data_IF_615519930394
#
_entry.id   IF_615519930394
#
_cell.length_a   1.000
_cell.length_b   1.000
_cell.length_c   1.000
_cell.angle_alpha   90.00
_cell.angle_beta   90.00
_cell.angle_gamma   90.00
#
_symmetry.space_group_name_H-M   'P 1'
#
loop_
_entity.id
_entity.type
_entity.pdbx_description
1 polymer ?
#
# COMPACT_ATOMS: atom_id res chain seq x y z
N UNK A 1 5.28 -13.21 -14.68
CA UNK A 1 5.79 -13.47 -13.76
C UNK A 1 5.18 -13.26 -12.22
N UNK A 2 4.15 -12.20 -11.72
CA UNK A 2 3.63 -11.92 -10.71
C UNK A 2 2.21 -13.09 -10.31
N UNK A 3 1.75 -12.92 -11.68
CA UNK A 3 1.20 -14.22 -11.91
C UNK A 3 1.08 -15.56 -11.35
N UNK A 4 2.16 -16.14 -10.86
CA UNK A 4 2.62 -17.39 -10.03
C UNK A 4 2.61 -17.13 -8.83
N UNK A 5 2.46 -16.08 -7.93
CA UNK A 5 2.00 -15.77 -6.62
C UNK A 5 0.46 -16.19 -6.31
N UNK A 6 0.80 -17.13 -5.94
CA UNK A 6 -0.58 -18.08 -5.31
C UNK A 6 -0.37 -17.92 -3.52
N UNK A 7 -1.14 -17.04 -3.35
CA UNK A 7 -1.76 -17.10 -1.87
C UNK A 7 -2.75 -16.89 -0.89
N UNK A 8 -3.42 -17.51 0.18
CA UNK A 8 -4.87 -16.73 0.28
C UNK A 8 -5.02 -15.95 0.91
N UNK A 9 -5.89 -14.99 0.62
CA UNK A 9 -6.53 -14.12 1.38
C UNK A 9 -6.46 -13.90 2.73
N UNK A 10 -6.27 -12.93 3.54
CA UNK A 10 -5.84 -12.83 4.92
C UNK A 10 -6.23 -11.27 4.93
N UNK A 11 -6.76 -11.20 6.69
CA UNK A 11 -7.05 -9.92 7.47
C UNK A 11 -6.18 -8.94 7.38
N UNK A 12 -6.53 -7.72 7.50
CA UNK A 12 -5.43 -6.64 7.49
C UNK A 12 -5.79 -5.76 8.12
N UNK A 13 -5.21 -5.26 9.37
CA UNK A 13 -5.81 -3.58 10.25
C UNK A 13 -4.75 -2.92 9.96
N UNK A 14 -5.08 -1.28 9.66
CA UNK A 14 -4.40 -0.36 9.89
C UNK A 14 -4.48 -0.29 10.74
N UNK A 15 -3.04 0.30 12.01
CA UNK A 15 -2.99 0.95 13.18
C UNK A 15 -1.74 1.83 13.71
N UNK A 16 -1.83 2.55 14.56
CA UNK A 16 -1.07 3.52 14.43
C UNK A 16 -1.14 4.82 13.27
N UNK A 17 -0.65 5.81 14.29
CA UNK A 17 0.11 6.67 13.20
C UNK A 17 1.38 7.25 13.21
N UNK A 18 2.25 7.84 12.00
CA UNK A 18 3.77 8.51 12.68
C UNK A 18 4.04 9.31 11.27
N UNK A 19 5.29 9.83 11.35
CA UNK A 19 5.51 10.51 10.41
C UNK A 19 7.11 10.28 10.11
N UNK A 20 7.30 10.13 8.89
CA UNK A 20 8.61 10.44 7.98
C UNK A 20 9.30 11.59 8.27
N UNK A 21 10.72 11.52 8.84
CA UNK A 21 11.38 12.63 8.25
C UNK A 21 11.72 13.96 9.76
N UNK A 22 11.28 13.07 10.90
CA UNK A 22 11.66 13.10 12.49
C UNK A 22 12.35 14.99 12.51
N UNK A 23 12.83 15.43 12.43
CA UNK A 23 13.62 17.06 12.47
C UNK A 23 13.06 17.93 11.26
N UNK A 24 12.71 17.24 10.08
CA UNK A 24 12.06 17.69 8.94
C UNK A 24 11.02 17.08 8.75
N UNK A 25 9.77 17.00 9.20
CA UNK A 25 8.84 16.28 9.18
C UNK A 25 8.17 16.12 7.14
N UNK A 26 8.21 14.91 6.64
CA UNK A 26 7.68 15.46 5.16
C UNK A 26 6.18 14.47 5.12
N UNK A 27 6.28 13.89 5.24
CA UNK A 27 4.50 12.56 5.36
C UNK A 27 4.17 11.98 7.12
N UNK A 28 3.00 12.06 6.81
CA UNK A 28 1.97 11.59 7.96
C UNK A 28 1.54 10.26 7.46
N UNK A 29 1.34 9.14 7.90
CA UNK A 29 1.23 8.08 7.54
C UNK A 29 0.35 7.06 8.74
N UNK A 30 -0.40 6.17 8.20
CA UNK A 30 -1.34 5.86 8.90
C UNK A 30 -0.14 3.75 8.73
N UNK A 31 -0.20 3.48 9.89
CA UNK A 31 1.02 1.87 10.09
C UNK A 31 0.00 0.76 9.39
N UNK A 32 0.59 -0.37 9.88
CA UNK A 32 -0.47 -1.68 9.65
C UNK A 32 0.20 -2.51 10.29
N UNK A 33 -0.57 -3.33 11.28
CA UNK A 33 -0.83 -4.33 12.61
C UNK A 33 0.09 -5.46 12.08
N UNK A 34 0.90 -5.51 12.84
CA UNK A 34 1.53 -6.86 12.42
C UNK A 34 1.18 -8.06 11.69
N UNK A 35 1.53 -8.13 10.38
CA UNK A 35 0.63 -9.26 9.54
C UNK A 35 1.86 -10.22 8.52
N UNK A 36 1.92 -11.29 9.12
CA UNK A 36 2.63 -11.92 9.01
C UNK A 36 2.66 -12.19 6.99
N UNK A 37 1.22 -12.82 6.70
CA UNK A 37 0.49 -12.79 5.57
C UNK A 37 1.28 -11.80 4.19
N UNK A 38 1.09 -10.47 4.60
CA UNK A 38 1.53 -9.71 4.04
C UNK A 38 2.54 -8.98 4.05
N UNK A 39 4.17 -9.44 5.14
CA UNK A 39 5.52 -9.76 4.87
C UNK A 39 5.82 -11.06 3.82
N UNK A 40 5.05 -12.21 4.10
CA UNK A 40 5.69 -13.47 3.01
C UNK A 40 5.04 -12.85 1.43
N UNK A 41 3.95 -11.80 1.28
CA UNK A 41 3.63 -11.88 0.09
C UNK A 41 4.64 -10.70 -0.16
N UNK A 42 4.97 -9.49 0.66
CA UNK A 42 5.73 -8.45 -0.06
C UNK A 42 7.10 -9.34 -0.27
N UNK A 43 7.80 -10.22 0.75
CA UNK A 43 8.97 -11.28 0.41
C UNK A 43 9.09 -11.89 -0.62
N UNK A 44 7.83 -12.40 -1.41
CA UNK A 44 7.51 -13.52 -2.46
C UNK A 44 7.82 -12.44 -4.16
N UNK A 45 7.02 -11.03 -3.74
CA UNK A 45 7.15 -10.30 -4.86
C UNK A 45 8.24 -9.45 -5.32
N UNK A 46 9.25 -9.29 -3.95
CA UNK A 46 10.50 -9.28 -3.93
C UNK A 46 11.94 -10.18 -4.95
N UNK A 47 11.49 -10.89 -4.41
CA UNK A 47 12.20 -12.04 -4.82
C UNK A 47 11.47 -12.53 -6.39
N UNK A 48 10.64 -12.12 -6.94
CA UNK A 48 10.44 -12.28 -8.29
C UNK A 48 10.73 -11.12 -9.17
N UNK A 49 10.84 -9.88 -8.78
CA UNK A 49 11.45 -8.59 -9.10
C UNK A 49 12.89 -9.05 -9.47
N UNK A 50 13.36 -9.69 -8.01
CA UNK A 50 14.77 -9.71 -7.79
C UNK A 50 15.52 -10.17 -9.16
N UNK A 51 14.44 -12.07 -9.52
CA UNK A 51 15.43 -12.80 -10.54
C UNK A 51 14.53 -12.43 -12.22
N UNK A 52 13.87 -11.23 -12.15
CA UNK A 52 13.64 -10.19 -13.14
C UNK A 52 14.59 -9.21 -13.53
N UNK A 53 15.75 -9.33 -12.60
CA UNK A 53 16.68 -8.17 -12.69
C UNK A 53 16.86 -6.47 -11.99
N UNK A 54 15.19 -6.95 -11.50
CA UNK A 54 15.27 -5.54 -10.87
C UNK A 54 16.29 -5.36 -9.37
N UNK A 55 17.06 -4.32 -9.14
CA UNK A 55 17.97 -4.32 -7.46
C UNK A 55 16.46 -3.87 -6.29
N UNK A 56 17.11 -5.26 -5.10
CA UNK A 56 16.36 -4.68 -4.05
C UNK A 56 16.36 -3.77 -3.43
N UNK A 57 15.35 -3.87 -2.77
CA UNK A 57 14.98 -2.45 -2.12
C UNK A 57 15.92 -2.70 -0.82
N UNK A 58 16.92 -1.56 -0.53
CA UNK A 58 17.32 -1.73 0.83
C UNK A 58 17.26 -1.33 1.95
N UNK A 59 15.86 -0.93 1.96
CA UNK A 59 15.20 -0.41 3.06
C UNK A 59 14.23 -1.66 3.95
N UNK A 60 14.56 -1.72 5.10
CA UNK A 60 13.98 -2.54 5.95
C UNK A 60 12.57 -2.26 5.19
N UNK A 61 11.33 -2.94 4.56
CA UNK A 61 9.92 -2.97 4.25
C UNK A 61 9.12 -2.49 5.81
N UNK A 62 8.56 -1.71 5.65
CA UNK A 62 7.56 -1.00 6.83
C UNK A 62 5.99 -0.26 5.76
N UNK A 63 5.58 -1.28 6.38
CA UNK A 63 4.00 -1.17 5.60
C UNK A 63 3.52 0.05 6.50
N UNK A 64 3.07 0.84 5.65
CA UNK A 64 2.38 1.93 5.58
C UNK A 64 0.98 2.30 4.84
N UNK A 65 0.25 3.08 4.82
CA UNK A 65 -0.42 4.17 4.08
C UNK A 65 -0.08 5.67 4.28
N UNK A 66 0.40 6.31 3.33
CA UNK A 66 0.52 7.86 3.36
C UNK A 66 -0.97 8.60 3.74
N UNK A 67 -1.06 9.30 4.49
CA UNK A 67 -2.07 10.43 4.65
C UNK A 67 -1.88 11.79 4.17
N UNK A 68 -0.79 12.56 4.24
CA UNK A 68 -0.50 13.58 4.14
C UNK A 68 0.57 13.63 3.74
N UNK A 69 1.20 14.50 2.47
CA UNK A 69 2.55 14.81 2.27
C UNK A 69 2.66 16.15 2.79
N UNK A 70 4.21 16.46 3.60
CA UNK A 70 3.82 18.03 4.36
C UNK A 70 4.98 18.74 3.44
N UNK A 71 4.90 19.85 3.60
CA UNK A 71 5.62 20.90 2.91
C UNK A 71 5.66 22.05 4.73
N UNK A 72 7.05 22.48 4.61
CA UNK A 72 7.25 23.12 5.74
C UNK A 72 6.50 22.98 6.81
N UNK A 73 6.31 22.00 7.52
CA UNK A 73 5.56 21.98 8.31
C UNK A 73 6.58 21.97 9.92
N UNK A 74 5.75 22.49 11.01
CA UNK A 74 6.89 21.94 11.89
C UNK A 74 6.87 21.28 12.92
N UNK A 75 8.18 20.55 13.42
CA UNK A 75 8.16 19.14 14.20
C UNK A 75 7.16 19.08 15.32
N UNK A 76 7.16 20.24 15.99
CA UNK A 76 6.19 20.46 17.08
C UNK A 76 4.77 20.24 16.29
N UNK A 77 4.07 20.48 15.60
CA UNK A 77 2.79 20.59 15.15
C UNK A 77 2.09 19.07 14.79
N UNK A 78 3.23 18.28 14.23
CA UNK A 78 3.06 16.50 13.76
C UNK A 78 3.32 16.11 15.00
N UNK A 79 4.38 16.16 16.25
CA UNK A 79 4.08 15.72 17.43
C UNK A 79 2.96 15.71 18.11
N UNK A 80 2.19 16.93 18.03
CA UNK A 80 0.89 17.10 18.26
C UNK A 80 -0.02 16.78 17.90
N UNK A 81 -0.38 16.82 16.70
CA UNK A 81 -1.24 15.82 15.67
C UNK A 81 -1.43 14.41 16.09
N UNK A 82 0.09 13.82 16.13
CA UNK A 82 -0.06 12.27 16.02
C UNK A 82 -0.27 12.11 17.56
N UNK A 83 0.30 12.74 18.53
CA UNK A 83 -0.38 12.36 20.24
C UNK A 83 -1.54 12.28 20.25
N UNK A 84 -2.61 13.37 19.46
CA UNK A 84 -4.28 13.23 19.52
C UNK A 84 -4.62 12.35 18.84
N UNK A 85 -3.68 11.11 18.31
CA UNK A 85 -4.48 9.84 17.58
C UNK A 85 -3.71 8.73 17.72
N UNK A 86 -3.13 8.94 18.91
CA UNK A 86 -2.09 7.29 19.46
C UNK A 86 -3.00 6.32 19.09
N UNK A 87 -4.00 6.24 19.27
CA UNK A 87 -4.89 4.86 19.87
C UNK A 87 -5.96 4.62 18.47
N UNK A 88 -5.35 5.42 17.19
CA UNK A 88 -5.60 4.96 15.75
C UNK A 88 -5.94 3.62 15.40
N UNK A 89 -6.85 2.98 15.44
CA UNK A 89 -7.29 1.55 14.69
C UNK A 89 -8.43 1.76 13.72
N UNK A 90 -8.39 1.27 12.31
CA UNK A 90 -9.03 1.01 11.51
C UNK A 90 -10.18 -0.21 12.04
N UNK A 91 -11.24 -0.94 11.25
CA UNK A 91 -11.67 -2.21 11.38
C UNK A 91 -10.91 -2.74 10.67
N UNK A 92 -10.66 -4.30 10.64
CA UNK A 92 -10.04 -4.99 10.14
C UNK A 92 -10.66 -5.52 8.48
N UNK A 93 -10.07 -5.41 7.45
CA UNK A 93 -10.79 -5.54 6.27
C UNK A 93 -10.16 -6.91 5.60
N UNK A 94 -10.24 -7.30 4.63
CA UNK A 94 -9.90 -8.55 3.82
C UNK A 94 -9.04 -7.99 2.76
N UNK A 95 -7.57 -8.75 2.38
CA UNK A 95 -7.41 -8.30 1.80
C UNK A 95 -7.37 -9.37 0.63
N UNK A 96 -8.03 -9.24 -0.39
CA UNK A 96 -8.27 -9.74 -1.48
C UNK A 96 -7.62 -10.14 -2.76
N UNK A 97 -6.58 -9.28 -3.16
CA UNK A 97 -5.59 -8.87 -4.62
C UNK A 97 -4.66 -8.26 -4.02
N UNK A 98 -3.43 -7.88 -4.62
CA UNK A 98 -2.06 -7.20 -4.88
C UNK A 98 -2.60 -6.57 -6.58
N UNK A 99 -1.65 -5.53 -7.06
CA UNK A 99 -1.94 -5.28 -7.93
C UNK A 99 -0.89 -4.42 -8.64
N UNK A 100 -0.30 -4.72 -9.52
CA UNK A 100 0.64 -3.58 -10.13
C UNK A 100 0.59 -2.28 -10.44
N UNK A 101 0.89 -1.33 -10.46
CA UNK A 101 0.32 0.25 -10.51
C UNK A 101 1.36 1.01 -11.02
N UNK A 102 1.14 1.78 -11.77
CA UNK A 102 1.99 3.23 -12.47
C UNK A 102 1.69 4.68 -12.34
N UNK A 103 2.65 5.34 -11.98
CA UNK A 103 2.04 6.50 -11.63
C UNK A 103 2.77 6.98 -12.21
N UNK A 104 2.48 8.63 -13.04
CA UNK A 104 2.79 9.56 -13.60
C UNK A 104 3.95 10.65 -12.64
N UNK A 105 4.86 11.32 -12.97
CA UNK A 105 5.62 12.33 -12.35
C UNK A 105 5.07 13.58 -12.31
N UNK A 106 3.58 13.80 -11.67
CA UNK A 106 3.15 15.11 -12.11
C UNK A 106 2.91 15.25 -10.37
N UNK A 107 3.57 16.83 -10.03
CA UNK A 107 3.93 17.12 -8.75
C UNK A 107 3.69 16.63 -7.27
N UNK A 108 3.62 15.37 -6.89
CA UNK A 108 3.15 14.74 -5.43
C UNK A 108 2.79 13.68 -5.44
N UNK A 109 2.19 12.96 -6.61
CA UNK A 109 1.07 12.36 -6.62
C UNK A 109 0.17 11.85 -7.73
N UNK A 110 0.81 11.48 -8.63
CA UNK A 110 -0.17 10.87 -10.11
C UNK A 110 -1.60 10.51 -10.49
N UNK A 111 -2.31 10.26 -11.37
CA UNK A 111 -3.29 9.91 -11.35
C UNK A 111 -2.67 8.02 -11.18
N UNK A 112 -2.77 7.11 -10.37
CA UNK A 112 -2.17 5.67 -10.33
C UNK A 112 -3.44 5.25 -11.42
N UNK A 113 -2.28 4.37 -12.46
CA UNK A 113 -3.66 3.73 -12.92
C UNK A 113 -2.91 1.92 -12.71
N UNK A 114 -3.98 1.16 -12.21
CA UNK A 114 -3.66 -0.21 -12.48
C UNK A 114 -3.27 -0.99 -13.50
N UNK A 115 -2.14 -1.63 -13.49
CA UNK A 115 -1.71 -2.35 -14.85
C UNK A 115 -2.03 -4.05 -14.74
N UNK A 116 -1.99 -4.59 -13.90
CA UNK A 116 -2.75 -5.74 -13.36
C UNK A 116 -3.18 -5.79 -12.09
N UNK A 117 -3.70 -6.92 -12.40
CA UNK A 117 -4.37 -7.57 -10.71
C UNK A 117 -4.22 -8.60 -10.52
N UNK A 118 -3.51 -9.09 -9.31
CA UNK A 118 -3.37 -10.74 -9.50
C UNK A 118 -4.69 -11.38 -7.79
N UNK A 119 -5.57 -11.81 -7.54
CA UNK A 119 -6.34 -12.30 -7.10
C UNK A 119 -5.77 -13.30 -5.88
N UNK A 120 -5.85 -13.00 -4.43
CA UNK A 120 -5.36 -14.01 -3.88
C UNK A 120 -6.58 -14.88 -3.67
N UNK A 121 -6.42 -16.15 -3.42
CA UNK A 121 -7.57 -17.10 -3.22
C UNK A 121 -8.11 -17.21 -1.88
N UNK A 122 -9.48 -17.89 -2.24
CA UNK A 122 -10.32 -17.75 -0.60
C UNK A 122 -10.80 -16.09 -0.31
N UNK A 123 -10.67 -15.19 -1.40
CA UNK A 123 -11.13 -14.06 -1.28
C UNK A 123 -12.44 -13.92 -2.29
N UNK A 124 -13.87 -13.62 -1.47
CA UNK A 124 -14.94 -13.85 -1.96
C UNK A 124 -15.43 -13.04 -3.47
N UNK A 125 -15.00 -14.11 -4.69
CA UNK A 125 -15.11 -13.96 -5.79
C UNK A 125 -16.23 -13.08 -6.63
N UNK A 126 -17.16 -12.56 -5.55
CA UNK A 126 -17.83 -11.37 -6.26
C UNK A 126 -17.79 -10.50 -5.78
N UNK A 127 -16.26 -9.69 -5.06
CA UNK A 127 -16.00 -8.32 -5.14
C UNK A 127 -15.10 -8.09 -5.84
N UNK A 128 -14.36 -9.10 -6.16
CA UNK A 128 -13.26 -9.04 -7.32
C UNK A 128 -13.77 -8.90 -8.64
N UNK A 129 -15.01 -9.33 -9.27
CA UNK A 129 -15.35 -8.65 -10.74
C UNK A 129 -15.93 -7.42 -10.52
N UNK A 130 -16.45 -6.60 -9.64
CA UNK A 130 -16.88 -5.49 -10.12
C UNK A 130 -15.75 -4.12 -9.81
N UNK A 131 -14.88 -4.61 -9.38
CA UNK A 131 -13.60 -3.95 -9.40
C UNK A 131 -13.07 -3.85 -11.34
N UNK A 132 -12.71 -4.96 -11.17
CA UNK A 132 -12.28 -5.35 -13.08
C UNK A 132 -13.16 -4.64 -14.01
N UNK A 133 -14.52 -4.78 -13.58
CA UNK A 133 -15.11 -3.92 -14.83
C UNK A 133 -14.86 -2.72 -14.29
N UNK A 134 -15.09 -1.76 -13.64
CA UNK A 134 -14.49 -0.20 -13.26
C UNK A 134 -13.07 0.10 -13.79
N UNK A 135 -12.02 -0.83 -14.10
CA UNK A 135 -10.90 -0.84 -14.64
C UNK A 135 -10.84 -0.52 -16.39
N UNK A 136 -11.74 -1.95 -16.47
CA UNK A 136 -12.00 -1.82 -18.22
C UNK A 136 -13.27 -0.51 -18.54
N UNK A 137 -13.50 0.19 -17.60
CA UNK A 137 -14.27 1.33 -18.28
C UNK A 137 -13.56 2.16 -18.59
N UNK A 138 -12.08 2.20 -17.53
CA UNK A 138 -11.24 3.49 -17.62
C UNK A 138 -10.62 3.13 -18.97
N UNK A 139 -10.35 1.88 -19.34
CA UNK A 139 -9.47 1.91 -20.61
C UNK A 139 -10.31 2.41 -22.32
N UNK A 140 -11.74 2.47 -21.93
CA UNK A 140 -12.41 2.98 -23.46
C UNK A 140 -12.70 4.22 -23.35
N UNK A 141 -12.55 4.93 -22.25
CA UNK A 141 -12.34 6.25 -22.83
C UNK A 141 -11.43 6.99 -23.01
N UNK A 142 -10.75 6.46 -23.64
CA UNK A 142 -9.28 7.46 -25.08
C UNK A 142 -9.38 6.92 -25.97
#
# INVERSE_FOLDING_TARGET
>A
ALDRVHRPSFPLTLSGVGAFGQKKPHAVWAGVAASPDLTALQGEIDRICQRLGLPADPRKFMPHVTLARLRNSSPLDVAQYLSARGNFSALPFRVGRFVLMSSRDSVGGGPYIVEEAWPLSGADTRAASRLASASDASRIMR
#
